data_IF_327711578362
#
_entry.id   IF_327711578362
#
_cell.length_a   1.000
_cell.length_b   1.000
_cell.length_c   1.000
_cell.angle_alpha   90.00
_cell.angle_beta   90.00
_cell.angle_gamma   90.00
#
_symmetry.space_group_name_H-M   'P 1'
#
loop_
_entity.id
_entity.type
_entity.pdbx_description
1 polymer ?
#
# COMPACT_ATOMS: atom_id res chain seq x y z
N UNK A 1 9.74 -16.63 -16.23
CA UNK A 1 8.67 -17.44 -16.37
C UNK A 1 7.99 -16.41 -15.46
N UNK A 2 6.84 -15.58 -16.33
CA UNK A 2 5.98 -14.51 -15.77
C UNK A 2 5.05 -15.19 -14.75
N UNK A 3 5.18 -14.87 -13.07
CA UNK A 3 4.53 -15.86 -11.98
C UNK A 3 2.87 -15.55 -12.63
N UNK A 4 2.26 -16.73 -13.34
CA UNK A 4 1.25 -16.97 -13.64
C UNK A 4 0.14 -16.92 -12.83
N UNK A 5 0.66 -16.78 -10.94
CA UNK A 5 -0.05 -16.92 -10.06
C UNK A 5 -0.22 -15.17 -9.70
N UNK A 6 0.10 -14.70 -9.83
CA UNK A 6 0.03 -12.71 -9.65
C UNK A 6 -0.43 -11.92 -10.39
N UNK A 7 -0.61 -12.72 -11.62
CA UNK A 7 -1.11 -12.00 -12.70
C UNK A 7 -2.65 -12.40 -12.79
N UNK A 8 -2.87 -13.77 -12.53
CA UNK A 8 -4.59 -14.32 -12.42
C UNK A 8 -4.71 -13.94 -11.33
N UNK A 9 -4.59 -13.52 -10.08
CA UNK A 9 -5.25 -13.11 -8.60
C UNK A 9 -5.22 -11.65 -8.82
N UNK A 10 -4.63 -10.78 -10.00
CA UNK A 10 -5.20 -9.04 -10.21
C UNK A 10 -5.96 -8.88 -11.33
N UNK A 11 -6.79 -10.51 -12.11
CA UNK A 11 -6.87 -10.10 -13.34
C UNK A 11 -7.38 -9.67 -13.84
N UNK A 12 -8.70 -9.10 -12.21
CA UNK A 12 -9.74 -8.05 -12.45
C UNK A 12 -9.57 -6.77 -11.72
N UNK A 13 -8.36 -6.39 -11.63
CA UNK A 13 -7.85 -4.96 -11.56
C UNK A 13 -7.54 -4.33 -12.79
N UNK A 14 -7.50 -2.74 -12.77
CA UNK A 14 -6.96 -2.16 -13.94
C UNK A 14 -5.42 -2.41 -14.26
N UNK A 15 -5.05 -2.48 -14.99
CA UNK A 15 -3.69 -2.42 -16.11
C UNK A 15 -2.64 -1.74 -15.00
N UNK A 16 -1.26 -1.95 -14.94
CA UNK A 16 -0.45 -1.24 -13.86
C UNK A 16 -0.17 0.23 -14.47
N UNK A 17 -0.40 0.86 -13.64
CA UNK A 17 -0.29 2.70 -13.70
C UNK A 17 0.41 3.23 -12.86
N UNK A 18 1.14 4.21 -13.04
CA UNK A 18 2.30 4.61 -12.80
C UNK A 18 1.30 5.30 -10.94
N UNK A 19 1.55 5.47 -9.91
CA UNK A 19 1.33 5.58 -8.95
C UNK A 19 1.32 7.14 -8.56
N UNK A 20 0.78 8.29 -9.74
CA UNK A 20 0.41 9.23 -9.38
C UNK A 20 -0.96 10.19 -9.25
N UNK A 21 -0.71 11.62 -9.01
CA UNK A 21 -2.14 12.25 -8.64
C UNK A 21 -3.14 11.89 -9.73
N UNK A 22 -2.42 12.18 -11.18
CA UNK A 22 -2.76 12.13 -12.64
C UNK A 22 -3.78 10.84 -12.54
N UNK A 23 -3.20 9.99 -12.14
CA UNK A 23 -3.71 8.08 -12.32
C UNK A 23 -4.42 8.41 -11.58
N UNK A 24 -4.87 8.55 -10.15
CA UNK A 24 -5.48 8.53 -8.86
C UNK A 24 -6.65 9.36 -9.09
N UNK A 25 -6.66 10.19 -10.44
CA UNK A 25 -8.22 10.92 -10.50
C UNK A 25 -8.81 10.19 -11.43
N UNK A 26 -8.63 9.56 -12.05
CA UNK A 26 -9.03 8.76 -13.11
C UNK A 26 -10.08 7.23 -11.77
N UNK A 27 -8.95 7.00 -11.04
CA UNK A 27 -10.11 5.78 -10.02
C UNK A 27 -11.46 6.03 -9.76
N UNK A 28 -12.27 4.95 -9.63
CA UNK A 28 -13.61 5.28 -9.40
C UNK A 28 -14.16 5.74 -7.45
N UNK A 29 -14.78 6.33 -7.49
CA UNK A 29 -15.17 7.16 -6.31
C UNK A 29 -16.19 5.72 -5.47
N UNK A 30 -16.09 4.89 -5.53
CA UNK A 30 -16.70 3.31 -5.32
C UNK A 30 -15.58 2.27 -4.55
N UNK A 31 -16.39 1.40 -3.66
CA UNK A 31 -15.67 0.82 -2.14
C UNK A 31 -15.21 0.01 -3.41
N UNK A 32 -13.64 -0.84 -2.76
CA UNK A 32 -12.87 -1.88 -3.80
C UNK A 32 -11.52 -1.77 -2.79
N UNK A 33 -10.93 -2.33 -3.36
CA UNK A 33 -8.94 -3.01 -3.13
C UNK A 33 -8.25 -2.53 -4.34
N UNK A 34 -6.73 -1.82 -3.73
CA UNK A 34 -5.81 -1.44 -4.17
C UNK A 34 -5.29 -1.93 -3.64
N UNK A 35 -4.17 -2.43 -4.59
CA UNK A 35 -2.69 -2.87 -4.64
C UNK A 35 -1.21 -1.95 -5.40
N UNK A 36 -0.23 -1.71 -4.48
CA UNK A 36 0.77 -0.79 -4.69
C UNK A 36 2.03 -1.97 -4.91
N UNK A 37 2.42 -1.58 -6.48
CA UNK A 37 3.72 -2.86 -7.02
C UNK A 37 5.24 -1.58 -6.96
N UNK A 38 6.04 -2.78 -6.91
CA UNK A 38 7.15 -2.12 -6.57
C UNK A 38 8.23 -3.09 -7.74
N UNK A 39 8.57 -2.69 -8.85
CA UNK A 39 9.10 -3.69 -9.82
C UNK A 39 8.60 -4.71 -9.93
N UNK A 40 6.95 -4.80 -10.27
CA UNK A 40 6.14 -5.29 -10.29
C UNK A 40 5.51 -6.63 -9.38
N UNK A 41 6.25 -6.40 -8.45
CA UNK A 41 5.92 -7.49 -6.82
C UNK A 41 4.82 -6.40 -6.23
N UNK A 42 3.98 -7.05 -5.58
CA UNK A 42 2.73 -6.28 -4.65
C UNK A 42 3.48 -6.07 -3.23
N UNK A 43 3.76 -4.77 -3.42
CA UNK A 43 3.71 -5.07 -1.82
C UNK A 43 3.55 -4.09 -0.80
N UNK A 44 2.32 -3.67 -0.78
CA UNK A 44 0.50 -3.38 -0.29
C UNK A 44 -0.33 -3.74 -1.30
N UNK A 45 -1.26 -4.16 -0.24
CA UNK A 45 -2.62 -4.20 -0.79
C UNK A 45 -3.87 -3.21 0.49
N UNK A 46 -4.73 -2.21 0.24
CA UNK A 46 -5.03 -1.75 0.83
C UNK A 46 -6.71 -2.22 0.11
N UNK A 47 -7.43 -1.74 1.34
CA UNK A 47 -8.93 -1.13 0.75
C UNK A 47 -9.54 -0.26 1.17
N UNK A 48 -10.83 0.25 0.82
CA UNK A 48 -11.56 1.53 1.38
C UNK A 48 -13.24 1.09 1.06
N UNK A 49 -14.01 1.54 1.99
CA UNK A 49 -15.75 1.16 1.64
C UNK A 49 -16.03 2.67 1.28
N UNK A 50 -15.26 3.79 1.36
CA UNK A 50 -15.55 5.29 0.68
C UNK A 50 -15.59 5.52 -0.39
N UNK A 51 -14.11 4.81 -1.00
CA UNK A 51 -13.70 5.53 -2.75
C UNK A 51 -12.35 5.18 -2.27
N UNK A 52 -12.70 4.67 -3.75
CA UNK A 52 -10.89 4.29 -4.14
C UNK A 52 -10.13 5.21 -4.46
N UNK A 53 -10.53 6.41 -4.99
CA UNK A 53 -10.00 7.59 -5.62
C UNK A 53 -9.71 8.39 -3.71
N UNK A 54 -10.36 8.67 -3.17
CA UNK A 54 -10.35 9.53 -2.25
C UNK A 54 -9.37 8.43 -0.94
N UNK A 55 -9.12 6.90 -0.67
CA UNK A 55 -8.13 6.38 -0.40
C UNK A 55 -6.43 6.73 -1.13
N UNK A 56 -6.87 6.31 -2.15
CA UNK A 56 -5.25 6.26 -3.14
C UNK A 56 -4.82 7.60 -2.73
N UNK A 57 -5.74 9.06 -2.96
CA UNK A 57 -4.70 10.18 -3.26
C UNK A 57 -4.31 10.47 -1.68
N UNK A 58 -5.33 10.18 -0.30
CA UNK A 58 -4.77 9.94 0.84
C UNK A 58 -3.01 9.44 1.15
N UNK A 59 -3.17 8.24 0.32
CA UNK A 59 -1.96 8.00 0.73
C UNK A 59 -0.45 8.18 -0.62
N UNK A 60 -0.93 9.60 -1.13
CA UNK A 60 0.31 10.15 -1.88
C UNK A 60 -0.24 11.75 -0.97
N UNK A 61 -0.76 12.56 -0.35
CA UNK A 61 -0.84 13.04 0.12
C UNK A 61 -0.87 13.32 1.85
N UNK A 62 -0.74 12.26 2.45
CA UNK A 62 -0.82 12.36 3.70
C UNK A 62 0.47 11.88 4.21
N UNK A 63 0.20 12.06 5.92
CA UNK A 63 1.62 11.50 6.36
C UNK A 63 1.51 10.57 7.32
N UNK A 64 3.06 9.54 7.79
CA UNK A 64 3.03 8.89 8.68
C UNK A 64 1.63 8.34 9.64
N UNK A 65 0.64 8.99 10.13
CA UNK A 65 -0.21 8.91 11.08
C UNK A 65 -1.01 8.22 9.94
N UNK A 66 -1.71 9.12 8.98
CA UNK A 66 -2.79 8.88 7.87
C UNK A 66 -2.56 7.42 7.40
N UNK A 67 -1.60 6.72 7.15
CA UNK A 67 -1.46 5.05 6.70
C UNK A 67 -0.42 4.13 7.13
N UNK A 68 -0.63 3.07 7.95
CA UNK A 68 0.29 2.09 7.71
C UNK A 68 1.38 2.17 6.70
N UNK A 69 0.65 2.19 5.32
CA UNK A 69 1.89 2.33 3.99
C UNK A 69 2.84 3.66 4.07
N UNK A 70 1.89 4.67 4.39
CA UNK A 70 3.31 5.72 4.58
C UNK A 70 4.00 5.97 6.05
N UNK A 71 3.53 5.17 7.08
CA UNK A 71 4.99 4.59 8.33
C UNK A 71 5.79 3.58 7.92
N UNK A 72 5.47 2.52 7.40
CA UNK A 72 6.17 1.56 6.73
C UNK A 72 7.16 1.81 5.57
N UNK A 73 6.75 2.93 4.53
CA UNK A 73 7.53 3.36 3.67
C UNK A 73 8.45 4.33 3.91
N UNK A 74 7.98 4.98 5.03
CA UNK A 74 9.19 6.11 6.35
C UNK A 74 9.90 5.37 7.02
N UNK A 75 9.82 4.09 8.01
CA UNK A 75 10.70 3.59 7.97
C UNK A 75 11.67 2.47 7.03
N UNK A 76 11.19 2.42 6.02
CA UNK A 76 12.19 1.99 5.14
C UNK A 76 13.49 3.27 4.43
N UNK A 77 12.76 4.24 4.59
CA UNK A 77 13.38 5.80 3.39
C UNK A 77 14.11 5.41 4.95
N UNK A 78 14.10 5.75 6.47
CA UNK A 78 14.77 6.32 7.56
C UNK A 78 15.65 5.58 7.06
N UNK A 79 17.07 6.90 7.69
CA UNK A 79 18.63 6.80 7.97
C UNK A 79 18.82 6.87 9.27
N UNK A 80 19.71 6.27 9.90
CA UNK A 80 20.08 6.92 10.78
C UNK A 80 20.24 8.20 11.89
N UNK A 81 20.71 9.27 10.92
CA UNK A 81 20.45 10.42 11.17
C UNK A 81 19.46 11.45 10.44
N UNK A 82 18.39 10.76 9.99
CA UNK A 82 17.12 11.46 9.42
C UNK A 82 16.00 10.61 8.90
N UNK A 83 14.73 11.08 9.77
CA UNK A 83 13.52 10.62 9.52
C UNK A 83 13.07 11.16 7.77
N UNK A 84 12.91 9.74 7.37
CA UNK A 84 12.04 10.51 5.57
C UNK A 84 11.29 11.44 5.75
N UNK A 85 10.47 12.49 4.95
CA UNK A 85 9.71 13.30 4.85
C UNK A 85 9.21 12.78 4.36
N UNK A 86 7.37 13.40 4.52
CA UNK A 86 6.09 13.23 3.61
C UNK A 86 6.52 13.17 2.25
N UNK A 87 6.95 13.74 1.68
CA UNK A 87 8.15 14.20 0.62
C UNK A 87 8.56 12.88 -0.28
N UNK A 88 9.73 12.47 0.91
CA UNK A 88 10.78 11.89 0.51
C UNK A 88 9.58 10.25 0.02
N UNK A 89 8.79 9.98 0.94
CA UNK A 89 7.56 8.98 0.85
C UNK A 89 7.13 9.22 0.00
N UNK A 90 6.31 10.44 -0.29
CA UNK A 90 5.57 10.48 -1.79
C UNK A 90 6.39 10.45 -3.08
N UNK A 91 7.83 10.73 -3.31
CA UNK A 91 8.58 10.29 -3.97
C UNK A 91 9.04 8.92 -4.34
N UNK A 92 9.11 8.38 -3.14
CA UNK A 92 9.13 6.48 -3.24
C UNK A 92 7.86 6.22 -3.85
N UNK A 93 6.66 6.14 -3.03
CA UNK A 93 5.60 6.01 -4.04
C UNK A 93 5.12 6.03 -5.31
N UNK A 94 5.80 7.57 -5.89
CA UNK A 94 5.77 7.83 -6.83
C UNK A 94 6.47 7.22 -8.35
N UNK A 95 7.30 6.36 -7.85
CA UNK A 95 8.14 5.12 -8.58
C UNK A 95 7.50 3.72 -8.38
N UNK A 96 6.63 3.67 -7.72
CA UNK A 96 5.64 2.32 -7.31
C UNK A 96 4.55 2.76 -8.66
N UNK A 97 3.81 1.48 -8.93
CA UNK A 97 3.11 1.52 -9.50
C UNK A 97 1.54 1.52 -9.01
N UNK A 98 0.39 1.35 -9.39
CA UNK A 98 -0.77 0.55 -8.72
C UNK A 98 -1.78 0.63 -9.51
N UNK A 99 -2.72 -0.73 -8.83
CA UNK A 99 -3.58 -1.66 -9.59
C UNK A 99 -5.15 -1.02 -8.31
N UNK A 100 -6.11 -1.20 -8.75
CA UNK A 100 -7.12 -1.07 -7.88
C UNK A 100 -7.78 -1.97 -9.15
N UNK A 101 -9.34 -2.70 -8.24
CA UNK A 101 -10.79 -3.03 -8.14
C UNK A 101 -11.77 -2.38 -7.68
N UNK A 102 -12.80 -2.22 -8.40
CA UNK A 102 -13.77 -1.87 -7.57
C UNK A 102 -14.94 -3.01 -7.03
N UNK A 103 -15.40 -3.51 -5.59
CA UNK A 103 -15.79 -4.56 -5.43
C UNK A 103 -16.75 -4.50 -4.18
N UNK A 104 -17.96 -4.46 -3.90
CA UNK A 104 -18.53 -4.81 -2.78
C UNK A 104 -18.58 -5.25 -1.31
N UNK A 105 -17.42 -6.10 -1.33
CA UNK A 105 -16.63 -7.02 -0.75
C UNK A 105 -15.39 -6.44 -0.61
N UNK A 106 -14.85 -5.48 -0.79
CA UNK A 106 -13.53 -5.12 -0.09
C UNK A 106 -12.80 -5.24 0.94
N UNK A 107 -13.38 -6.30 2.12
CA UNK A 107 -12.65 -6.60 3.32
C UNK A 107 -11.74 -8.45 2.79
N UNK A 108 -13.24 -8.77 1.94
CA UNK A 108 -12.66 -9.96 1.85
C UNK A 108 -11.28 -10.36 0.24
N UNK A 109 -11.75 -9.75 -0.06
CA UNK A 109 -10.70 -9.42 -1.15
C UNK A 109 -9.42 -9.16 -0.46
N UNK A 110 -9.41 -7.58 0.04
CA UNK A 110 -8.08 -7.84 0.53
C UNK A 110 -7.27 -9.10 1.51
N UNK A 111 -8.33 -9.41 2.21
CA UNK A 111 -7.56 -10.47 2.91
C UNK A 111 -7.71 -11.72 2.31
N UNK A 112 -8.03 -11.69 1.10
CA UNK A 112 -7.34 -12.90 0.36
C UNK A 112 -6.19 -12.97 -0.39
N UNK A 113 -5.95 -11.84 -0.72
CA UNK A 113 -4.60 -11.24 -1.53
C UNK A 113 -3.60 -11.19 -0.57
N UNK A 114 -3.95 -10.59 0.44
CA UNK A 114 -2.78 -10.27 1.33
C UNK A 114 -2.42 -11.84 1.66
N UNK A 115 -3.05 -13.13 2.19
CA UNK A 115 -2.92 -14.36 2.44
C UNK A 115 -2.36 -14.63 1.51
N UNK A 116 -2.48 -14.53 -0.10
CA UNK A 116 -1.86 -14.83 -1.37
C UNK A 116 -0.74 -14.67 -1.56
N UNK A 117 -0.72 -12.80 -1.68
CA UNK A 117 0.79 -12.80 -1.99
C UNK A 117 1.58 -12.13 -1.05
N UNK A 118 1.11 -12.22 0.06
CA UNK A 118 1.90 -11.76 1.82
C UNK A 118 2.77 -10.56 1.67
N UNK A 119 2.34 -9.61 1.43
CA UNK A 119 2.94 -8.24 0.90
C UNK A 119 3.43 -7.84 1.70
N UNK A 120 4.88 -7.18 1.98
CA UNK A 120 5.45 -6.60 2.73
C UNK A 120 5.12 -5.58 3.98
N UNK A 121 4.48 -4.69 3.17
CA UNK A 121 3.65 -3.67 4.03
C UNK A 121 2.22 -4.11 4.43
N UNK A 122 2.06 -5.20 4.18
CA UNK A 122 0.11 -6.02 4.94
C UNK A 122 0.68 -6.73 6.21
N UNK A 123 2.14 -7.25 6.58
CA UNK A 123 2.49 -8.05 7.25
C UNK A 123 2.73 -6.82 8.64
N UNK A 124 1.51 -7.20 9.65
CA UNK A 124 1.40 -6.63 10.71
C UNK A 124 2.90 -6.78 11.43
N UNK A 125 3.97 -5.83 11.45
CA UNK A 125 5.15 -5.82 12.10
C UNK A 125 4.42 -5.82 13.69
N UNK A 126 4.40 -6.81 14.30
CA UNK A 126 4.51 -6.62 15.45
C UNK A 126 5.97 -5.88 16.15
N UNK A 127 6.26 -4.87 16.60
CA UNK A 127 7.56 -4.34 16.61
C UNK A 127 7.60 -5.14 17.91
N UNK A 128 9.04 -5.74 18.19
CA UNK A 128 9.88 -6.34 19.50
C UNK A 128 8.77 -5.23 20.22
N UNK A 129 7.66 -5.79 21.28
CA UNK A 129 7.75 -5.62 22.37
C UNK A 129 8.89 -5.56 23.23
N UNK A 130 9.44 -4.29 23.41
CA UNK A 130 10.85 -4.14 24.15
C UNK A 130 10.00 -4.84 25.73
N UNK A 131 10.34 -5.78 26.09
CA UNK A 131 10.99 -6.73 26.90
C UNK A 131 11.47 -5.50 28.07
N UNK A 132 10.67 -5.44 29.11
CA UNK A 132 11.25 -5.00 30.85
C UNK A 132 12.70 -4.83 30.02
N UNK A 133 12.79 -3.68 31.19
CA UNK A 133 14.16 -2.85 32.08
C UNK A 133 14.24 -1.58 32.21
N UNK A 134 13.64 -1.52 33.36
CA UNK A 134 14.44 -1.88 34.89
C UNK A 134 14.95 -0.74 35.92
N UNK A 135 14.71 -1.03 37.29
CA UNK A 135 15.49 0.23 37.81
C UNK A 135 14.15 1.52 38.14
N UNK A 136 13.63 1.45 39.21
CA UNK A 136 14.41 1.07 40.36
C UNK A 136 13.12 1.00 41.73
#
# INVERSE_FOLDING_TARGET
>A
MPDATHDDLLAGFTAPQPYTMETVADAPRAPGVHVVLDGGVVIYVGRTRRGLRDRLRQHLTGNRESSVLHDQVGQLLDTPHNAASAADIAGWLGRCKVRWQETDNPEGAKEALVLALKPRFNRQIPGPRRAAGGGE
#
